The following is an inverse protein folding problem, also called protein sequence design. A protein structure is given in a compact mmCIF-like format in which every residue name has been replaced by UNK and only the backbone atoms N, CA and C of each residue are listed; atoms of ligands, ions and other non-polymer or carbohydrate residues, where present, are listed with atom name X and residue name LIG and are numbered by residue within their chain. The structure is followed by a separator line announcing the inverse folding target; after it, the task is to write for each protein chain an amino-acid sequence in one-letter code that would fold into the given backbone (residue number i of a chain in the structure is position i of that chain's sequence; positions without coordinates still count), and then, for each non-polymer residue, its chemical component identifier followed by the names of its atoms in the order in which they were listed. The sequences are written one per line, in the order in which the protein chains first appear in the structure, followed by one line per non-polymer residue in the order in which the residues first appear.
data_IF_343759199989
#
_entry.id   IF_343759199989
#
_cell.length_a   1.000
_cell.length_b   1.000
_cell.length_c   1.000
_cell.angle_alpha   90.00
_cell.angle_beta   90.00
_cell.angle_gamma   90.00
#
_symmetry.space_group_name_H-M   'P 1'
#
loop_
_entity.id
_entity.type
_entity.pdbx_description
1 polymer ?
#
# COMPACT_ATOMS: atom_id res chain seq x y z
N UNK A 1 -23.28 51.99 -12.70
CA UNK A 1 -22.59 51.89 -13.02
C UNK A 1 -21.62 50.21 -13.34
N UNK A 2 -22.17 49.67 -14.30
CA UNK A 2 -21.89 48.13 -14.46
C UNK A 2 -20.83 47.93 -15.24
N UNK A 3 -19.82 47.58 -14.49
CA UNK A 3 -18.45 46.78 -14.99
C UNK A 3 -18.55 45.34 -15.57
N UNK A 4 -18.28 45.97 -17.27
CA UNK A 4 -18.39 44.60 -18.21
C UNK A 4 -17.02 44.07 -17.97
N UNK A 5 -16.72 42.64 -17.44
CA UNK A 5 -16.09 41.64 -17.86
C UNK A 5 -16.15 40.82 -18.72
N UNK A 6 -15.30 41.54 -19.81
CA UNK A 6 -14.89 40.50 -20.69
C UNK A 6 -13.85 39.45 -20.69
N UNK A 7 -14.86 38.38 -20.83
CA UNK A 7 -13.60 37.12 -20.57
C UNK A 7 -12.40 36.85 -21.74
N UNK A 8 -11.73 37.17 -22.19
CA UNK A 8 -10.40 36.54 -22.98
C UNK A 8 -10.39 35.17 -22.89
N UNK A 9 -10.95 34.21 -23.61
CA UNK A 9 -10.77 32.92 -23.98
C UNK A 9 -9.18 33.02 -24.59
N UNK A 10 -8.05 32.78 -24.20
CA UNK A 10 -6.97 32.63 -25.19
C UNK A 10 -6.53 31.14 -24.84
N UNK A 11 -6.37 29.60 -25.69
CA UNK A 11 -5.78 28.77 -25.72
C UNK A 11 -4.66 28.92 -26.56
N UNK A 12 -3.55 28.67 -25.61
CA UNK A 12 -2.69 28.42 -26.34
C UNK A 12 -1.92 27.38 -27.38
N UNK A 13 -1.97 27.33 -28.13
CA UNK A 13 -1.70 26.43 -29.49
C UNK A 13 -0.92 25.07 -28.90
N UNK A 14 -1.27 24.05 -29.13
CA UNK A 14 -0.19 22.60 -29.11
C UNK A 14 0.47 22.32 -29.84
N UNK A 15 2.03 23.12 -30.00
CA UNK A 15 3.13 23.17 -30.91
C UNK A 15 4.09 22.46 -30.05
N UNK A 16 4.58 21.10 -29.52
CA UNK A 16 5.61 21.05 -28.94
C UNK A 16 6.50 19.51 -29.84
N UNK A 17 7.19 19.49 -31.03
CA UNK A 17 8.23 18.72 -31.37
C UNK A 17 8.41 17.15 -31.11
N UNK A 18 8.27 16.47 -31.90
CA UNK A 18 8.91 15.04 -31.81
C UNK A 18 10.25 15.30 -32.45
N UNK A 19 10.94 14.35 -31.40
CA UNK A 19 11.63 13.62 -31.66
C UNK A 19 13.37 14.30 -31.47
N UNK A 20 14.67 13.73 -30.86
CA UNK A 20 14.89 12.20 -31.42
C UNK A 20 14.93 11.13 -30.17
N UNK A 21 14.60 10.37 -30.89
CA UNK A 21 14.99 8.89 -30.71
C UNK A 21 16.23 8.49 -31.51
N UNK A 22 17.77 8.59 -30.56
CA UNK A 22 19.36 8.73 -31.55
C UNK A 22 20.25 8.24 -30.17
N UNK A 23 19.93 8.84 -29.12
CA UNK A 23 20.81 8.77 -27.97
C UNK A 23 20.90 7.59 -26.99
N UNK A 24 20.35 6.79 -27.08
CA UNK A 24 19.47 5.69 -25.79
C UNK A 24 20.09 4.28 -25.97
N UNK A 25 21.38 4.62 -26.97
CA UNK A 25 21.36 3.24 -27.53
C UNK A 25 22.79 2.93 -26.29
N UNK A 26 23.92 4.20 -26.74
CA UNK A 26 25.33 3.60 -26.15
C UNK A 26 25.45 3.71 -23.96
N UNK A 27 24.34 3.93 -23.53
CA UNK A 27 24.69 3.70 -22.22
C UNK A 27 24.35 3.09 -21.76
N UNK A 28 23.86 1.84 -22.34
CA UNK A 28 22.72 0.78 -21.75
C UNK A 28 24.12 -0.47 -21.90
N UNK A 29 25.32 -0.36 -22.37
CA UNK A 29 26.69 -1.08 -22.65
C UNK A 29 28.05 -1.44 -21.41
N UNK A 30 27.67 -0.70 -20.42
CA UNK A 30 28.64 -0.31 -19.38
C UNK A 30 28.33 -0.80 -17.87
N UNK A 31 27.01 -1.33 -17.39
CA UNK A 31 26.78 -1.05 -16.31
C UNK A 31 26.46 -2.84 -16.08
N UNK A 32 27.17 -3.60 -16.78
CA UNK A 32 26.87 -5.30 -16.34
C UNK A 32 28.68 -6.31 -15.78
N UNK A 33 29.20 -5.42 -15.71
CA UNK A 33 30.64 -5.97 -15.40
C UNK A 33 31.21 -5.62 -13.74
N UNK A 34 29.83 -5.33 -12.99
CA UNK A 34 30.48 -4.71 -11.61
C UNK A 34 29.46 -5.32 -10.80
N UNK A 35 28.58 -6.57 -10.62
CA UNK A 35 28.09 -7.24 -9.38
C UNK A 35 28.59 -8.69 -9.21
N UNK A 36 29.99 -8.78 -9.24
CA UNK A 36 30.36 -10.29 -8.74
C UNK A 36 31.66 -9.52 -7.98
N UNK A 37 31.87 -9.84 -6.44
CA UNK A 37 32.70 -10.11 -5.48
C UNK A 37 32.23 -9.09 -4.06
N UNK A 38 31.22 -8.92 -3.94
CA UNK A 38 31.40 -8.64 -2.63
C UNK A 38 30.36 -9.76 -1.32
N UNK A 39 30.84 -10.53 -1.75
CA UNK A 39 30.04 -11.48 -0.94
C UNK A 39 30.76 -11.72 0.73
N UNK A 40 30.70 -10.76 2.06
CA UNK A 40 30.93 -11.43 3.10
C UNK A 40 29.57 -10.90 4.41
N UNK A 41 29.42 -12.22 4.58
CA UNK A 41 28.93 -12.25 5.56
C UNK A 41 28.69 -11.88 6.82
N UNK A 42 27.69 -10.69 7.38
CA UNK A 42 27.42 -10.80 8.71
C UNK A 42 26.52 -10.90 9.71
N UNK A 43 26.35 -12.48 9.54
CA UNK A 43 24.74 -12.52 10.59
C UNK A 43 24.83 -12.21 11.58
N UNK A 44 23.81 -11.60 12.08
CA UNK A 44 23.79 -10.80 13.66
C UNK A 44 23.35 -12.02 14.34
N UNK A 45 23.90 -12.13 15.54
CA UNK A 45 23.96 -13.22 16.80
C UNK A 45 22.35 -13.60 17.10
N UNK A 46 21.60 -14.63 17.37
CA UNK A 46 20.16 -14.23 18.00
C UNK A 46 20.71 -13.95 19.72
N UNK A 47 19.68 -12.48 19.72
CA UNK A 47 19.24 -12.55 21.18
C UNK A 47 18.25 -13.85 21.41
N UNK A 48 18.75 -14.30 22.71
CA UNK A 48 18.09 -15.15 23.89
C UNK A 48 16.80 -14.42 24.35
N UNK A 49 15.66 -14.16 23.37
CA UNK A 49 14.41 -13.24 24.53
C UNK A 49 14.13 -14.73 25.39
N UNK A 50 14.49 -14.02 26.66
CA UNK A 50 13.54 -14.78 27.94
C UNK A 50 12.29 -15.08 27.67
N UNK A 51 10.86 -15.91 28.35
CA UNK A 51 9.76 -16.33 28.34
C UNK A 51 9.38 -15.44 29.75
N UNK A 52 8.26 -14.36 29.19
CA UNK A 52 7.50 -14.05 30.52
C UNK A 52 5.92 -14.24 30.04
N UNK A 53 5.86 -15.54 30.88
CA UNK A 53 4.27 -16.09 30.41
C UNK A 53 3.99 -15.69 32.17
N UNK A 54 2.87 -14.90 31.86
CA UNK A 54 1.67 -14.53 33.55
C UNK A 54 0.28 -14.40 32.88
N UNK A 55 -0.11 -15.31 33.81
CA UNK A 55 -1.61 -15.52 33.79
C UNK A 55 -2.53 -14.84 34.43
N UNK A 56 -3.57 -14.22 34.15
CA UNK A 56 -4.62 -14.04 34.81
C UNK A 56 -5.92 -14.51 34.27
N UNK A 57 -6.48 -15.13 35.63
CA UNK A 57 -7.39 -15.84 36.21
C UNK A 57 -8.80 -14.85 36.03
N UNK A 58 -9.88 -16.22 35.72
CA UNK A 58 -11.39 -16.13 36.39
C UNK A 58 -11.82 -15.05 36.57
N UNK A 59 -13.33 -15.38 36.86
CA UNK A 59 -14.80 -14.90 37.59
C UNK A 59 -15.51 -14.09 35.89
N UNK A 60 -16.58 -13.89 35.87
CA UNK A 60 -17.10 -14.97 37.11
C UNK A 60 -19.27 -15.55 36.22
N UNK A 61 -19.29 -16.68 36.79
CA UNK A 61 -20.65 -16.99 36.56
C UNK A 61 -21.50 -16.31 37.33
N UNK A 62 -22.33 -15.83 36.55
CA UNK A 62 -23.97 -15.49 37.13
C UNK A 62 -24.82 -15.84 36.22
N UNK A 63 -25.68 -16.68 37.04
CA UNK A 63 -27.25 -16.40 37.91
C UNK A 63 -28.07 -16.58 36.43
N UNK A 64 -28.60 -18.28 35.96
CA UNK A 64 -29.48 -18.17 35.60
C UNK A 64 -31.00 -17.54 35.96
N UNK A 65 -31.53 -16.54 35.54
CA UNK A 65 -32.94 -16.16 35.57
C UNK A 65 -34.01 -16.78 34.63
N UNK A 66 -34.41 -17.86 34.84
CA UNK A 66 -35.81 -18.42 33.78
C UNK A 66 -36.95 -17.62 33.86
N UNK A 67 -37.10 -16.42 32.82
CA UNK A 67 -38.00 -16.03 32.43
C UNK A 67 -39.31 -16.47 31.12
N UNK A 68 -39.79 -17.51 31.48
CA UNK A 68 -40.63 -18.18 30.47
C UNK A 68 -41.89 -16.78 30.16
N UNK A 69 -41.33 -16.10 29.12
CA UNK A 69 -42.80 -14.96 28.80
C UNK A 69 -42.87 -15.60 27.43
N UNK A 70 -44.29 -16.09 26.86
CA UNK A 70 -44.40 -16.42 25.98
C UNK A 70 -45.03 -15.37 24.92
N UNK A 71 -43.85 -15.64 23.61
CA UNK A 71 -43.73 -14.31 23.33
C UNK A 71 -44.12 -15.09 21.38
N UNK A 72 -45.77 -14.10 21.51
CA UNK A 72 -46.25 -14.38 19.99
C UNK A 72 -45.00 -14.42 19.11
N UNK A 73 -45.07 -15.24 17.91
CA UNK A 73 -43.92 -15.42 17.05
C UNK A 73 -44.07 -13.81 16.03
N UNK A 74 -42.78 -13.20 16.28
CA UNK A 74 -43.34 -11.98 15.82
C UNK A 74 -42.62 -12.33 14.52
N UNK A 75 -42.95 -11.74 13.20
CA UNK A 75 -42.99 -12.09 12.18
C UNK A 75 -41.80 -12.13 11.42
N UNK A 76 -40.49 -12.87 11.41
CA UNK A 76 -39.58 -13.59 10.86
C UNK A 76 -38.79 -12.16 10.43
N UNK A 77 -38.01 -11.43 10.78
CA UNK A 77 -37.51 -10.28 9.90
C UNK A 77 -36.85 -10.66 8.36
N UNK A 78 -37.44 -10.47 7.59
CA UNK A 78 -36.75 -10.34 6.10
C UNK A 78 -35.67 -9.75 6.31
N UNK A 79 -34.21 -10.85 6.80
CA UNK A 79 -32.88 -10.00 6.13
C UNK A 79 -32.63 -10.28 5.03
N UNK A 80 -32.37 -9.03 4.06
CA UNK A 80 -31.69 -8.83 2.45
C UNK A 80 -30.92 -10.15 2.44
N UNK A 81 -30.97 -10.69 1.32
CA UNK A 81 -29.83 -11.57 1.45
C UNK A 81 -28.24 -11.58 1.32
N UNK A 82 -27.51 -12.05 2.05
CA UNK A 82 -26.34 -11.47 1.89
C UNK A 82 -25.44 -11.35 0.91
N UNK A 83 -24.53 -10.26 0.60
CA UNK A 83 -24.12 -9.77 -0.55
C UNK A 83 -23.20 -11.10 -0.71
N UNK A 84 -23.10 -11.62 -2.21
CA UNK A 84 -22.27 -12.02 -2.43
C UNK A 84 -20.64 -11.61 -2.58
N UNK A 85 -19.39 -12.64 -2.75
CA UNK A 85 -18.20 -11.95 -2.13
C UNK A 85 -17.84 -10.97 -3.38
N UNK A 86 -18.28 -10.89 -4.63
CA UNK A 86 -17.50 -10.49 -5.34
C UNK A 86 -18.41 -9.22 -5.40
N UNK A 87 -20.02 -8.71 -5.00
CA UNK A 87 -20.54 -7.29 -4.54
C UNK A 87 -19.68 -6.64 -3.95
N UNK A 88 -19.38 -7.39 -2.71
CA UNK A 88 -18.66 -7.17 -1.46
C UNK A 88 -17.22 -6.17 -2.00
N UNK A 89 -16.50 -7.47 -2.30
CA UNK A 89 -15.03 -6.77 -3.16
C UNK A 89 -15.34 -5.79 -4.18
N UNK A 90 -16.32 -5.58 -4.56
CA UNK A 90 -16.32 -4.31 -5.76
C UNK A 90 -16.83 -3.02 -4.77
N UNK A 91 -17.91 -3.08 -3.90
CA UNK A 91 -17.96 -2.43 -2.62
C UNK A 91 -16.74 -1.67 -1.94
N UNK A 92 -15.72 -2.62 -1.85
CA UNK A 92 -14.41 -2.40 -0.94
C UNK A 92 -13.72 -1.60 -2.14
N UNK A 93 -13.30 -1.84 -3.47
CA UNK A 93 -12.53 -1.71 -4.49
C UNK A 93 -13.42 -0.11 -4.89
N UNK A 94 -14.71 0.39 -4.72
CA UNK A 94 -15.00 1.61 -5.14
C UNK A 94 -14.84 2.71 -4.02
N UNK A 95 -14.75 1.77 -2.70
CA UNK A 95 -14.77 2.65 -1.79
C UNK A 95 -13.23 2.88 -1.48
N UNK A 96 -13.63 3.22 0.11
CA UNK A 96 -12.34 3.57 0.85
C UNK A 96 -10.94 2.92 0.44
N UNK A 97 -10.90 1.25 0.69
CA UNK A 97 -10.53 0.51 0.58
C UNK A 97 -10.03 0.87 -0.57
N UNK A 98 -10.72 0.89 -1.92
CA UNK A 98 -9.94 0.71 -3.04
C UNK A 98 -8.94 2.29 -3.30
N UNK A 99 -9.55 3.52 -2.79
CA UNK A 99 -8.77 4.96 -2.64
C UNK A 99 -7.74 4.85 -2.03
N UNK A 100 -7.74 3.88 -0.49
CA UNK A 100 -6.24 3.60 0.02
C UNK A 100 -5.07 2.68 -0.46
N UNK A 101 -5.78 1.43 -1.23
CA UNK A 101 -4.58 1.18 -2.25
C UNK A 101 -4.26 1.50 -3.03
N UNK A 102 -4.69 2.60 -3.92
CA UNK A 102 -4.52 3.63 -4.96
C UNK A 102 -2.94 4.60 -4.61
N UNK A 103 -3.71 5.18 -3.43
CA UNK A 103 -2.72 5.91 -2.65
C UNK A 103 -1.54 5.69 -2.08
N UNK A 104 -1.56 4.37 -1.41
CA UNK A 104 -0.09 3.52 -1.23
C UNK A 104 0.39 3.65 -2.86
N UNK A 105 0.37 3.10 -3.69
CA UNK A 105 0.57 3.01 -5.23
C UNK A 105 1.22 4.02 -5.64
N UNK A 106 0.55 5.19 -5.65
CA UNK A 106 1.21 6.59 -5.92
C UNK A 106 2.09 7.04 -5.45
N UNK A 107 2.15 6.85 -4.06
CA UNK A 107 3.24 6.85 -3.21
C UNK A 107 4.32 6.68 -3.38
N UNK A 108 4.08 5.34 -3.66
CA UNK A 108 5.50 4.56 -4.12
C UNK A 108 6.26 4.68 -5.41
N UNK A 109 5.22 5.49 -5.84
CA UNK A 109 5.72 5.91 -7.43
C UNK A 109 6.28 7.07 -7.61
N UNK A 110 5.86 7.87 -6.32
CA UNK A 110 6.82 9.11 -5.82
C UNK A 110 7.70 9.44 -5.43
N UNK A 111 8.49 8.20 -4.80
CA UNK A 111 9.57 7.55 -3.64
C UNK A 111 10.52 7.77 -4.64
N UNK A 112 10.13 6.22 -5.97
CA UNK A 112 11.00 5.60 -6.89
C UNK A 112 11.42 7.27 -7.56
N UNK A 113 11.01 7.97 -7.90
CA UNK A 113 10.96 9.39 -9.04
C UNK A 113 11.70 9.81 -7.84
N UNK A 114 11.57 10.69 -7.00
CA UNK A 114 12.01 11.24 -5.64
C UNK A 114 13.74 10.73 -5.92
N UNK A 115 13.71 9.64 -5.66
CA UNK A 115 15.31 8.96 -5.59
C UNK A 115 15.95 9.26 -6.84
N UNK A 116 15.47 9.30 -8.10
CA UNK A 116 16.21 9.00 -9.08
C UNK A 116 16.24 10.51 -9.67
N UNK A 117 15.44 11.56 -9.04
CA UNK A 117 15.69 12.38 -8.89
C UNK A 117 17.03 13.33 -8.23
N UNK A 118 17.13 12.22 -7.18
CA UNK A 118 18.82 12.74 -6.17
C UNK A 118 18.75 14.19 -5.40
N UNK A 119 16.82 14.51 -5.11
CA UNK A 119 16.73 15.38 -3.95
C UNK A 119 16.07 14.90 -3.20
N UNK A 120 17.24 14.63 -2.10
CA UNK A 120 16.91 14.15 -0.75
C UNK A 120 15.78 15.15 0.18
N UNK A 121 15.46 16.02 -0.01
CA UNK A 121 14.89 16.54 0.51
C UNK A 121 13.45 16.23 -0.08
N UNK A 122 12.94 15.95 -1.13
CA UNK A 122 11.70 15.80 -1.41
C UNK A 122 11.43 14.24 -1.06
N UNK A 123 12.56 13.56 -1.25
CA UNK A 123 12.49 12.29 -1.23
C UNK A 123 11.95 11.82 0.24
N UNK A 124 13.20 12.69 1.43
CA UNK A 124 12.17 12.19 2.54
C UNK A 124 10.78 12.73 2.82
N UNK A 125 10.03 13.42 2.49
CA UNK A 125 8.99 14.04 2.55
C UNK A 125 7.99 12.81 1.74
N UNK A 126 8.33 12.16 0.77
CA UNK A 126 7.97 10.73 -0.54
C UNK A 126 7.15 9.79 0.69
N UNK A 127 8.97 9.71 1.14
CA UNK A 127 8.94 8.06 2.60
C UNK A 127 8.03 8.67 3.52
N UNK A 128 8.05 9.32 4.35
CA UNK A 128 7.19 9.79 5.31
C UNK A 128 5.73 9.79 4.84
N UNK A 129 5.48 10.12 3.22
CA UNK A 129 3.99 9.89 3.44
C UNK A 129 3.92 8.47 2.58
N UNK A 130 4.49 7.80 1.72
CA UNK A 130 4.61 6.53 2.04
C UNK A 130 4.35 5.80 3.34
N UNK A 131 4.77 5.91 4.13
CA UNK A 131 4.58 5.47 5.63
C UNK A 131 3.23 5.68 6.20
N UNK A 132 3.10 6.78 5.76
CA UNK A 132 1.35 7.69 6.28
C UNK A 132 0.48 6.69 5.35
N UNK A 133 0.49 7.04 4.28
CA UNK A 133 -0.79 5.85 3.58
C UNK A 133 -0.82 4.57 3.88
N UNK A 134 0.81 3.87 4.20
CA UNK A 134 0.75 2.29 4.79
C UNK A 134 0.28 1.94 6.41
N UNK A 135 0.11 3.21 7.21
CA UNK A 135 -0.64 2.95 7.99
C UNK A 135 -2.19 3.27 7.95
N UNK A 136 -2.32 3.98 6.96
CA UNK A 136 -3.90 4.42 6.66
C UNK A 136 -4.72 3.21 6.42
N UNK A 137 -3.69 2.52 5.13
CA UNK A 137 -4.56 1.39 4.35
C UNK A 137 -4.56 0.18 5.02
N UNK A 138 -3.61 0.14 6.23
CA UNK A 138 -3.43 -1.13 6.83
C UNK A 138 -4.86 -1.09 8.18
N UNK A 139 -5.40 0.19 8.31
CA UNK A 139 -6.55 0.64 9.35
C UNK A 139 -7.74 0.54 8.78
N UNK A 140 -7.80 0.49 7.37
CA UNK A 140 -9.30 0.02 6.58
C UNK A 140 -9.43 -0.43 6.52
N UNK A 141 -10.56 -1.31 5.96
CA UNK A 141 -11.49 -2.33 5.54
C UNK A 141 -10.48 -3.47 4.92
N UNK A 142 -10.60 -4.77 5.60
CA UNK A 142 -10.08 -5.61 4.58
C UNK A 142 -10.54 -5.90 3.48
N UNK A 143 -10.00 -6.15 2.44
CA UNK A 143 -10.74 -7.36 1.26
C UNK A 143 -11.54 -7.70 1.45
N UNK A 144 -12.61 -8.12 1.61
CA UNK A 144 -13.40 -9.54 1.43
C UNK A 144 -13.32 -10.53 1.21
N UNK A 145 -12.24 -10.69 0.56
CA UNK A 145 -11.93 -12.16 -0.33
C UNK A 145 -10.48 -12.16 0.51
N UNK A 146 -10.01 -13.10 0.77
CA UNK A 146 -8.92 -13.71 1.67
C UNK A 146 -7.74 -13.63 0.58
N UNK A 147 -7.49 -14.22 -0.31
CA UNK A 147 -6.67 -14.38 -1.30
C UNK A 147 -6.04 -13.24 -1.49
N UNK A 148 -7.15 -12.21 -2.21
CA UNK A 148 -6.65 -10.89 -2.32
C UNK A 148 -6.64 -10.08 -1.11
N UNK A 149 -6.87 -10.43 0.05
CA UNK A 149 -6.04 -9.83 0.99
C UNK A 149 -4.87 -9.82 1.87
N UNK A 150 -4.49 -11.76 1.28
CA UNK A 150 -2.97 -11.91 1.54
C UNK A 150 -2.12 -11.21 1.01
N UNK A 151 -2.33 -11.08 -0.68
CA UNK A 151 -1.31 -10.57 -1.44
C UNK A 151 -1.11 -9.12 -1.02
N UNK A 152 -2.79 -8.24 -0.96
CA UNK A 152 -2.36 -6.38 -0.05
C UNK A 152 -1.28 -6.45 1.30
N UNK A 153 -2.13 -7.58 1.53
CA UNK A 153 -1.62 -7.33 3.33
C UNK A 153 0.39 -7.82 3.20
N UNK A 154 0.53 -8.80 2.39
CA UNK A 154 2.19 -8.70 1.77
C UNK A 154 2.74 -7.42 1.11
N UNK A 155 1.93 -6.44 0.43
CA UNK A 155 2.08 -5.70 -0.52
C UNK A 155 2.65 -4.57 0.82
N UNK A 156 1.68 -4.42 1.33
CA UNK A 156 1.61 -3.24 2.74
C UNK A 156 2.97 -3.22 3.61
N UNK A 157 3.02 -4.58 3.45
CA UNK A 157 4.38 -4.83 4.53
C UNK A 157 5.61 -4.51 3.64
N UNK A 158 5.45 -4.94 2.36
CA UNK A 158 6.77 -4.29 1.88
C UNK A 158 6.70 -2.81 1.68
N UNK A 159 5.95 -2.17 1.59
CA UNK A 159 6.00 -0.90 1.29
C UNK A 159 5.74 0.15 2.87
N UNK A 160 5.54 -0.67 4.05
CA UNK A 160 6.19 -0.19 5.20
C UNK A 160 7.76 -0.51 5.79
N UNK A 161 8.19 -1.41 4.95
CA UNK A 161 9.96 -2.05 5.40
C UNK A 161 10.14 -0.88 4.18
N UNK A 162 9.88 -0.59 3.04
CA UNK A 162 10.37 0.20 1.67
C UNK A 162 10.39 1.85 2.85
N UNK A 163 9.57 2.01 3.37
CA UNK A 163 9.25 3.77 3.61
C UNK A 163 10.50 3.64 5.16
N UNK A 164 10.47 3.03 5.87
CA UNK A 164 11.18 2.63 6.74
C UNK A 164 12.72 2.68 7.00
N UNK A 165 13.05 1.75 5.92
CA UNK A 165 14.52 1.82 5.08
C UNK A 165 15.17 3.31 4.06
N UNK A 166 13.82 3.88 3.66
CA UNK A 166 14.40 5.22 3.03
C UNK A 166 14.28 6.04 4.01
N UNK A 167 13.55 6.36 5.08
CA UNK A 167 13.95 7.56 6.15
C UNK A 167 14.85 7.46 6.58
N UNK A 168 15.42 5.89 6.83
CA UNK A 168 16.96 5.87 7.73
C UNK A 168 18.03 5.90 6.77
N UNK A 169 17.80 5.40 5.24
CA UNK A 169 18.68 6.05 4.28
C UNK A 169 18.79 7.62 4.48
N UNK A 170 17.64 7.88 3.83
CA UNK A 170 17.78 10.19 3.62
C UNK A 170 18.53 10.83 5.15
N UNK A 171 18.02 9.90 6.30
CA UNK A 171 18.81 10.41 7.27
C UNK A 171 20.50 10.17 7.77
N UNK A 172 20.86 9.09 7.35
CA UNK A 172 22.01 8.12 7.21
C UNK A 172 23.09 8.50 5.82
N UNK A 173 22.22 9.04 5.04
CA UNK A 173 23.43 8.81 3.79
C UNK A 173 23.41 7.68 2.75
N UNK A 174 22.49 6.81 3.39
CA UNK A 174 22.80 5.03 3.40
C UNK A 174 22.43 4.49 2.19
N UNK A 175 23.21 4.39 1.21
CA UNK A 175 22.67 3.76 -0.06
C UNK A 175 22.42 2.44 -0.13
N UNK A 176 22.57 1.24 0.53
CA UNK A 176 22.67 -0.09 1.13
C UNK A 176 21.22 -0.03 1.68
N UNK A 177 20.69 1.31 2.21
CA UNK A 177 19.19 0.91 3.28
C UNK A 177 18.38 1.62 1.45
N UNK A 178 18.83 2.05 1.05
CA UNK A 178 17.99 3.01 -0.17
C UNK A 178 17.68 1.88 -1.69
N UNK A 179 18.76 1.07 -1.71
CA UNK A 179 18.90 -0.43 -2.31
C UNK A 179 17.82 -1.23 -1.80
N UNK A 180 17.40 -1.01 -0.46
CA UNK A 180 16.61 -2.21 -0.26
C UNK A 180 15.18 -1.53 0.00
N UNK A 181 15.22 -0.28 0.29
CA UNK A 181 13.87 0.58 -0.13
C UNK A 181 13.49 0.06 -1.44
N UNK A 182 13.94 0.46 -2.49
CA UNK A 182 13.99 0.07 -3.85
C UNK A 182 13.26 -1.58 -3.97
N UNK A 183 14.36 -2.39 -3.71
CA UNK A 183 14.11 -3.95 -3.41
C UNK A 183 12.87 -4.42 -3.13
N UNK A 184 12.40 -3.61 -1.57
CA UNK A 184 11.13 -3.92 -1.31
C UNK A 184 9.73 -2.80 -2.03
N UNK A 185 9.80 -1.78 -2.63
CA UNK A 185 9.00 -1.45 -3.29
C UNK A 185 8.75 -2.42 -4.68
N UNK A 186 9.69 -2.62 -5.17
CA UNK A 186 9.38 -3.83 -6.66
C UNK A 186 8.81 -5.48 -6.04
N UNK A 187 8.99 -5.56 -5.18
CA UNK A 187 8.28 -6.58 -4.20
C UNK A 187 7.19 -6.34 -3.85
N UNK A 188 6.32 -4.96 -3.38
CA UNK A 188 5.26 -4.79 -2.95
C UNK A 188 4.45 -4.61 -4.25
N UNK A 189 4.94 -3.87 -5.10
CA UNK A 189 4.20 -3.59 -6.33
C UNK A 189 4.19 -5.22 -7.16
N UNK A 190 4.78 -6.06 -6.75
CA UNK A 190 3.87 -7.32 -7.21
C UNK A 190 3.05 -7.91 -6.78
N UNK A 191 3.32 -7.88 -5.06
CA UNK A 191 2.04 -8.36 -4.29
C UNK A 191 0.82 -7.58 -4.95
N UNK A 192 1.33 -6.29 -5.10
CA UNK A 192 -0.27 -5.75 -5.24
C UNK A 192 -0.88 -5.67 -6.43
N UNK A 193 -0.29 -5.73 -7.13
CA UNK A 193 -0.49 -6.27 -8.86
C UNK A 193 -1.49 -7.87 -8.72
N UNK A 194 -1.01 -8.47 -7.36
CA UNK A 194 -1.62 -9.89 -7.60
C UNK A 194 -2.91 -9.99 -7.03
N UNK A 195 -3.25 -8.91 -5.94
CA UNK A 195 -4.04 -8.74 -5.46
C UNK A 195 -4.83 -7.81 -6.30
N UNK A 196 -4.86 -6.87 -6.98
CA UNK A 196 -5.52 -6.06 -8.19
C UNK A 196 -6.25 -7.27 -9.47
N UNK A 197 -5.40 -8.10 -9.59
CA UNK A 197 -6.02 -9.13 -10.64
C UNK A 197 -6.91 -9.86 -10.07
N UNK A 198 -6.68 -10.23 -8.96
CA UNK A 198 -7.72 -11.28 -8.19
C UNK A 198 -9.46 -10.22 -8.19
N UNK A 199 -8.97 -9.33 -7.39
CA UNK A 199 -10.23 -8.04 -7.37
C UNK A 199 -10.69 -7.87 -8.97
N UNK A 200 -9.79 -8.00 -9.76
CA UNK A 200 -10.88 -7.79 -10.85
C UNK A 200 -11.17 -8.88 -11.79
N UNK A 201 -10.82 -10.16 -11.85
CA UNK A 201 -11.93 -11.23 -11.86
C UNK A 201 -13.19 -11.78 -11.09
N UNK A 202 -12.97 -10.56 -9.62
CA UNK A 202 -14.44 -11.42 -8.89
C UNK A 202 -15.60 -10.01 -9.47
N UNK A 203 -14.47 -8.87 -9.70
CA UNK A 203 -16.23 -7.88 -10.22
C UNK A 203 -16.44 -8.11 -11.55
N UNK A 204 -15.69 -8.82 -12.16
CA UNK A 204 -16.13 -9.59 -13.43
C UNK A 204 -17.25 -10.38 -13.77
N UNK A 205 -17.54 -11.67 -12.44
CA UNK A 205 -17.91 -12.70 -12.22
C UNK A 205 -20.02 -12.21 -11.57
#
# INVERSE_FOLDING_TARGET
MPQHRTRLKKTPAKRWIWLPALGAVVVLAVIVVAVAHTGQQHAPKPAKAAAAAEAVQSAAAHSAARHTAQRHPAPAPTYPAALSVAAKVLAWANGSGGNGRNEVSDQAVTVVSEASAGFVPALKVACEQLSGEVVAARSGSPIPDPAAQEWYASALGQFGQAASDCTAATAGRDAALMTRSEAAIAVGNKDLARAAHIIRLLAAS
#
